data_IF_320378005829
#
_entry.id   IF_320378005829
#
_cell.length_a   1.000
_cell.length_b   1.000
_cell.length_c   1.000
_cell.angle_alpha   90.00
_cell.angle_beta   90.00
_cell.angle_gamma   90.00
#
_symmetry.space_group_name_H-M   'P 1'
#
loop_
_entity.id
_entity.type
_entity.pdbx_description
1 polymer ?
#
# COMPACT_ATOMS: atom_id res chain seq x y z
N UNK A 1 0.61 -5.66 -7.23
CA UNK A 1 -0.19 -6.85 -6.39
C UNK A 1 -1.52 -6.71 -6.37
N UNK A 2 -2.07 -5.72 -5.50
CA UNK A 2 -3.24 -6.02 -4.87
C UNK A 2 -4.35 -5.78 -5.96
N UNK A 3 -4.42 -5.22 -6.70
CA UNK A 3 -4.61 -5.01 -8.00
C UNK A 3 -5.24 -6.43 -8.38
N UNK A 4 -4.04 -6.72 -9.02
CA UNK A 4 -3.99 -8.56 -9.85
C UNK A 4 -5.62 -9.90 -8.59
N UNK A 5 -5.12 -9.59 -7.67
CA UNK A 5 -6.10 -10.25 -6.41
C UNK A 5 -7.49 -10.09 -6.75
N UNK A 6 -7.74 -8.76 -6.70
CA UNK A 6 -9.07 -8.54 -6.99
C UNK A 6 -9.37 -8.91 -8.19
N UNK A 7 -8.86 -8.61 -9.38
CA UNK A 7 -9.23 -9.26 -11.04
C UNK A 7 -9.64 -10.58 -10.71
N UNK A 8 -8.53 -11.29 -10.23
CA UNK A 8 -8.71 -12.71 -10.29
C UNK A 8 -9.60 -13.28 -8.64
N UNK A 9 -10.19 -12.42 -8.38
CA UNK A 9 -11.53 -12.91 -7.25
C UNK A 9 -10.42 -13.93 -5.94
N UNK A 10 -9.08 -13.65 -5.99
CA UNK A 10 -8.48 -14.23 -4.65
C UNK A 10 -8.52 -13.14 -3.93
N UNK A 11 -8.59 -11.84 -3.77
CA UNK A 11 -8.97 -10.63 -2.87
C UNK A 11 -9.63 -11.11 -1.95
N UNK A 12 -10.66 -11.70 -1.77
CA UNK A 12 -11.17 -12.31 -0.59
C UNK A 12 -11.28 -13.01 0.33
N UNK A 13 -10.36 -14.01 -0.43
CA UNK A 13 -9.69 -15.39 0.55
C UNK A 13 -8.50 -14.85 1.29
N UNK A 14 -7.98 -14.36 0.34
CA UNK A 14 -6.56 -13.31 1.13
C UNK A 14 -7.17 -12.33 2.50
N UNK A 15 -7.72 -11.73 1.99
CA UNK A 15 -8.36 -10.85 3.31
C UNK A 15 -9.61 -11.80 4.48
N UNK A 16 -9.71 -12.61 4.16
CA UNK A 16 -10.55 -13.79 5.09
C UNK A 16 -9.22 -14.51 5.72
N UNK A 17 -8.61 -15.04 5.15
CA UNK A 17 -7.06 -15.63 5.89
C UNK A 17 -6.93 -14.31 6.76
N UNK A 18 -6.73 -13.33 6.08
CA UNK A 18 -5.50 -12.15 7.24
C UNK A 18 -6.53 -12.11 8.65
N UNK A 19 -8.59 -11.80 8.34
CA UNK A 19 -8.45 -11.45 9.62
C UNK A 19 -8.69 -12.59 10.67
N UNK A 20 -8.81 -13.90 9.92
CA UNK A 20 -8.89 -15.23 10.52
C UNK A 20 -7.78 -15.17 11.39
N UNK A 21 -6.60 -14.67 10.87
CA UNK A 21 -4.96 -14.96 11.56
C UNK A 21 -4.85 -14.01 12.85
N UNK A 22 -5.92 -13.22 12.84
CA UNK A 22 -5.94 -11.98 13.55
C UNK A 22 -6.90 -12.27 14.41
N UNK A 23 -8.07 -13.38 14.59
CA UNK A 23 -9.00 -13.15 15.57
C UNK A 23 -10.39 -12.00 15.40
N UNK A 24 -10.17 -11.50 14.03
CA UNK A 24 -11.11 -10.51 13.60
C UNK A 24 -12.23 -10.82 13.19
N UNK A 25 -13.70 -10.44 13.43
CA UNK A 25 -14.42 -10.57 12.32
C UNK A 25 -15.73 -9.03 12.12
N UNK A 26 -15.02 -8.82 10.77
CA UNK A 26 -15.98 -8.23 9.99
C UNK A 26 -16.76 -8.44 8.66
N UNK A 27 -17.43 -8.04 8.28
CA UNK A 27 -18.77 -8.45 7.52
C UNK A 27 -18.16 -7.25 6.35
N UNK A 28 -17.33 -7.72 5.42
CA UNK A 28 -16.28 -6.98 4.19
C UNK A 28 -16.48 -7.85 3.48
N UNK A 29 -17.15 -7.06 2.24
CA UNK A 29 -16.84 -7.64 0.99
C UNK A 29 -15.98 -6.93 -0.30
N UNK A 30 -15.50 -7.60 -0.84
CA UNK A 30 -14.34 -7.00 -1.94
C UNK A 30 -15.07 -7.03 -2.93
N UNK A 31 -15.33 -5.90 -3.42
CA UNK A 31 -16.25 -5.80 -4.46
C UNK A 31 -15.76 -6.03 -6.02
N UNK A 32 -15.93 -6.14 -7.08
CA UNK A 32 -15.56 -6.75 -8.52
C UNK A 32 -14.34 -5.70 -8.84
N UNK A 33 -13.53 -5.95 -9.37
CA UNK A 33 -12.20 -5.14 -9.93
C UNK A 33 -12.46 -3.83 -10.37
N UNK A 34 -12.22 -2.83 -10.01
CA UNK A 34 -12.57 -1.50 -10.43
C UNK A 34 -11.33 -0.66 -10.63
N UNK A 35 -11.16 -0.46 -12.63
CA UNK A 35 -10.06 0.04 -12.84
C UNK A 35 -10.11 1.62 -12.30
N UNK A 36 -10.82 2.35 -12.19
CA UNK A 36 -10.57 3.59 -11.64
C UNK A 36 -10.34 3.63 -10.08
N UNK A 37 -10.94 2.82 -9.23
CA UNK A 37 -10.08 2.39 -8.07
C UNK A 37 -8.67 2.11 -8.07
N UNK A 38 -8.06 0.86 -9.05
CA UNK A 38 -7.15 0.72 -8.90
C UNK A 38 -6.02 1.47 -9.53
N UNK A 39 -6.21 2.19 -10.39
CA UNK A 39 -5.69 3.52 -11.25
C UNK A 39 -5.44 4.50 -9.67
N UNK A 40 -6.14 4.75 -9.22
CA UNK A 40 -6.08 5.84 -8.08
C UNK A 40 -5.22 5.27 -6.72
N UNK A 41 -5.47 4.11 -6.28
CA UNK A 41 -4.14 3.32 -5.58
C UNK A 41 -3.25 3.24 -5.87
N UNK A 42 -2.64 2.89 -7.25
CA UNK A 42 -1.44 3.46 -7.33
C UNK A 42 -0.70 4.81 -7.58
N UNK A 43 -1.71 5.85 -8.00
CA UNK A 43 -1.54 7.32 -8.27
C UNK A 43 -1.12 7.57 -6.51
N UNK A 44 -1.76 7.26 -5.28
CA UNK A 44 -1.71 7.40 -4.22
C UNK A 44 -1.03 7.24 -3.42
N UNK A 45 -0.61 6.27 -3.69
CA UNK A 45 0.63 5.00 -3.05
C UNK A 45 1.88 5.42 -3.44
N UNK A 46 2.13 6.04 -4.71
CA UNK A 46 3.50 6.64 -5.16
C UNK A 46 3.31 7.73 -5.20
N UNK A 47 2.67 8.96 -5.13
CA UNK A 47 2.68 9.98 -4.50
C UNK A 47 2.69 9.98 -2.74
N UNK A 48 2.51 9.53 -1.61
CA UNK A 48 2.59 9.38 -0.62
C UNK A 48 4.39 8.73 -0.52
N UNK A 49 4.74 7.78 -1.19
CA UNK A 49 5.84 7.26 -0.91
C UNK A 49 7.25 7.89 -1.52
N UNK A 50 6.97 8.80 -2.66
CA UNK A 50 7.81 9.79 -3.08
C UNK A 50 7.48 10.85 -2.06
N UNK A 51 6.60 11.33 -1.57
CA UNK A 51 6.97 12.27 -0.94
C UNK A 51 7.57 12.25 0.75
N UNK A 52 7.35 11.07 1.29
CA UNK A 52 8.37 10.26 2.24
C UNK A 52 9.45 9.84 2.33
N UNK A 53 10.03 9.92 1.22
CA UNK A 53 11.14 8.98 0.25
C UNK A 53 11.95 10.36 0.15
N UNK A 54 10.96 11.37 -0.54
CA UNK A 54 11.85 12.39 -0.37
C UNK A 54 11.94 13.33 0.65
N UNK A 55 10.92 13.38 1.31
CA UNK A 55 11.52 13.85 2.80
C UNK A 55 12.70 13.70 3.69
N UNK A 56 12.62 11.87 3.64
CA UNK A 56 14.00 11.21 4.24
C UNK A 56 15.03 11.65 3.54
N UNK A 57 15.30 11.42 2.39
CA UNK A 57 16.66 11.98 1.51
C UNK A 57 16.78 13.41 1.76
N UNK A 58 16.10 14.53 2.04
CA UNK A 58 15.97 15.70 2.20
C UNK A 58 16.92 15.58 4.03
N UNK A 59 16.23 15.37 4.55
CA UNK A 59 16.99 15.06 6.02
C UNK A 59 18.36 14.49 6.13
N UNK A 60 18.30 13.33 5.40
CA UNK A 60 19.08 12.56 5.39
C UNK A 60 20.39 13.09 5.31
N UNK A 61 20.36 14.17 3.74
CA UNK A 61 21.55 14.96 3.30
C UNK A 61 21.40 16.13 3.72
N UNK A 62 21.15 16.54 4.87
CA UNK A 62 21.01 18.25 5.46
C UNK A 62 21.68 17.69 7.23
N UNK A 63 20.53 16.66 7.19
CA UNK A 63 20.71 17.17 8.91
C UNK A 63 21.48 15.72 9.71
N UNK A 64 22.14 14.51 8.85
CA UNK A 64 23.03 13.88 9.50
C UNK A 64 24.09 13.45 8.52
N UNK A 65 24.70 14.43 8.67
CA UNK A 65 25.93 14.96 8.45
C UNK A 65 26.87 13.42 8.95
N UNK A 66 27.07 12.11 7.81
CA UNK A 66 28.41 11.65 8.01
C UNK A 66 29.89 12.65 7.25
N UNK A 67 30.27 12.86 8.31
CA UNK A 67 31.75 13.61 8.07
C UNK A 67 32.42 13.57 6.78
N UNK A 68 31.70 15.16 6.44
CA UNK A 68 32.62 15.87 5.54
C UNK A 68 34.09 14.93 5.38
N UNK A 69 34.54 14.02 4.47
CA UNK A 69 35.56 13.79 3.82
C UNK A 69 36.54 14.90 2.90
#
# INVERSE_FOLDING_TARGET
MWSILVATGVGQTLYNFILWSHMIQLNIVIGPFNLAAAATLVVLTAAFGYVIGYTGAWIWNRVLPESRA
#
